data_IF_702444281681
#
_entry.id   IF_702444281681
#
_cell.length_a   1.000
_cell.length_b   1.000
_cell.length_c   1.000
_cell.angle_alpha   90.00
_cell.angle_beta   90.00
_cell.angle_gamma   90.00
#
_symmetry.space_group_name_H-M   'P 1'
#
loop_
_entity.id
_entity.type
_entity.pdbx_description
1 polymer ?
#
# COMPACT_ATOMS: atom_id res chain seq x y z
N UNK A 1 -10.73 -28.08 9.31
CA UNK A 1 -9.92 -26.57 8.23
C UNK A 1 -8.38 -27.14 7.87
N UNK A 2 -7.50 -27.02 7.08
CA UNK A 2 -6.09 -27.79 7.42
C UNK A 2 -5.56 -26.37 7.76
N UNK A 3 -4.74 -25.94 8.63
CA UNK A 3 -4.27 -24.86 9.53
C UNK A 3 -2.86 -25.27 8.69
N UNK A 4 -2.56 -23.87 7.96
CA UNK A 4 -1.31 -23.65 7.48
C UNK A 4 0.21 -24.01 8.41
N UNK A 5 0.61 -24.58 7.91
CA UNK A 5 2.54 -24.91 8.86
C UNK A 5 2.13 -23.25 9.82
N UNK A 6 2.61 -23.23 11.13
CA UNK A 6 2.57 -22.01 11.70
C UNK A 6 4.21 -21.39 11.39
N UNK A 7 3.59 -20.29 11.03
CA UNK A 7 5.15 -19.85 10.42
C UNK A 7 5.61 -18.85 11.64
N UNK A 8 7.12 -18.84 10.58
CA UNK A 8 7.80 -18.11 11.92
C UNK A 8 8.37 -16.41 11.11
N UNK A 9 8.93 -15.90 11.42
CA UNK A 9 9.75 -14.79 11.57
C UNK A 9 10.39 -14.82 10.24
N UNK A 10 11.11 -16.22 10.00
CA UNK A 10 11.81 -16.17 9.26
C UNK A 10 11.45 -16.88 7.83
N UNK A 11 10.12 -16.90 7.82
CA UNK A 11 9.06 -17.52 6.57
C UNK A 11 9.12 -16.25 5.51
N UNK A 12 8.62 -15.08 6.28
CA UNK A 12 8.28 -13.82 5.56
C UNK A 12 9.04 -13.30 4.60
N UNK A 13 8.34 -13.42 3.50
CA UNK A 13 8.02 -13.29 1.49
C UNK A 13 8.23 -11.54 1.73
N UNK A 14 8.76 -11.10 0.90
CA UNK A 14 8.66 -9.70 0.31
C UNK A 14 6.90 -9.46 0.04
N UNK A 15 6.42 -9.98 0.21
CA UNK A 15 5.07 -9.71 -0.66
C UNK A 15 4.17 -9.59 0.91
N UNK A 16 4.57 -10.86 2.13
CA UNK A 16 3.85 -10.68 3.35
C UNK A 16 4.95 -9.00 3.96
N UNK A 17 5.79 -8.78 3.93
CA UNK A 17 6.07 -7.82 4.37
C UNK A 17 5.25 -6.10 3.64
N UNK A 18 5.00 -6.38 2.72
CA UNK A 18 4.54 -5.18 1.75
C UNK A 18 2.94 -5.11 2.22
N UNK A 19 2.07 -6.62 2.26
CA UNK A 19 0.81 -6.27 3.58
C UNK A 19 1.26 -5.53 4.45
N UNK A 20 1.72 -6.49 5.13
CA UNK A 20 1.97 -5.66 6.52
C UNK A 20 2.21 -4.73 7.03
N UNK A 21 3.28 -3.84 5.69
CA UNK A 21 3.26 -2.92 5.98
C UNK A 21 2.73 -1.89 5.30
N UNK A 22 1.58 -2.13 4.89
CA UNK A 22 0.29 -1.47 4.56
C UNK A 22 -1.18 -1.32 5.51
N UNK A 23 -1.02 -2.65 6.28
CA UNK A 23 -1.95 -3.21 7.14
C UNK A 23 -1.51 -2.53 8.39
N UNK A 24 -0.26 -2.59 9.26
CA UNK A 24 0.07 -2.22 10.43
C UNK A 24 -0.21 -1.04 10.85
N UNK A 25 -0.63 0.13 10.18
CA UNK A 25 -1.02 1.32 10.63
C UNK A 25 -2.24 1.53 10.90
N UNK A 26 -3.00 0.78 9.96
CA UNK A 26 -4.65 0.92 10.13
C UNK A 26 -5.40 -0.65 10.99
N UNK A 27 -4.25 -1.37 11.57
CA UNK A 27 -5.04 -2.94 12.47
C UNK A 27 -5.05 -2.38 13.53
N UNK A 28 -6.26 -3.53 14.05
CA UNK A 28 -6.72 -3.38 15.11
C UNK A 28 -5.77 -3.44 16.64
N UNK A 29 -5.86 -3.03 17.35
CA UNK A 29 -5.42 -3.49 18.86
C UNK A 29 -5.02 -4.89 18.82
N UNK A 30 -6.02 -5.65 18.73
CA UNK A 30 -5.68 -7.27 18.99
C UNK A 30 -5.16 -7.83 18.26
N UNK A 31 -5.02 -6.96 16.77
CA UNK A 31 -4.30 -7.55 15.65
C UNK A 31 -3.36 -8.39 15.84
N UNK A 32 -2.77 -9.14 15.46
CA UNK A 32 -1.02 -9.61 15.08
C UNK A 32 -0.39 -10.31 13.97
N UNK A 33 1.00 -9.33 13.97
CA UNK A 33 1.53 -10.27 12.88
C UNK A 33 1.08 -11.26 12.95
N UNK A 34 1.75 -12.33 13.57
CA UNK A 34 1.73 -13.35 13.89
C UNK A 34 0.63 -14.04 13.15
N UNK A 35 -0.70 -14.02 13.32
CA UNK A 35 -2.17 -14.72 13.28
C UNK A 35 -2.10 -14.09 11.61
N UNK A 36 -1.71 -12.51 11.07
CA UNK A 36 -1.88 -12.04 9.99
C UNK A 36 -1.07 -12.86 9.26
N UNK A 37 0.34 -13.34 9.63
CA UNK A 37 1.10 -14.38 8.73
C UNK A 37 0.57 -15.29 8.76
N UNK A 38 0.29 -16.54 9.58
CA UNK A 38 -0.62 -17.69 9.22
C UNK A 38 -1.50 -17.61 8.71
N UNK A 39 -2.56 -16.70 8.85
CA UNK A 39 -3.35 -16.61 7.62
C UNK A 39 -2.96 -16.14 6.00
N UNK A 40 -2.29 -15.23 5.90
CA UNK A 40 -1.70 -14.69 4.89
C UNK A 40 -1.23 -16.39 3.82
N UNK A 41 0.03 -16.56 4.67
CA UNK A 41 0.20 -18.56 3.88
C UNK A 41 -0.74 -19.24 4.03
N UNK A 42 -2.05 -19.34 4.52
CA UNK A 42 -2.87 -20.29 4.50
C UNK A 42 -3.14 -19.70 2.96
N UNK A 43 -3.61 -18.48 2.68
CA UNK A 43 -4.23 -17.99 1.57
C UNK A 43 -3.51 -18.23 0.52
N UNK A 44 -2.28 -18.43 0.27
CA UNK A 44 -0.62 -18.18 -0.53
C UNK A 44 -0.96 -19.73 -0.51
N UNK A 45 -0.69 -20.97 0.27
CA UNK A 45 -0.09 -22.47 0.04
C UNK A 45 -0.90 -22.95 0.03
N UNK A 46 -2.42 -22.82 0.38
CA UNK A 46 -3.64 -23.18 0.40
C UNK A 46 -4.57 -23.39 -0.48
N UNK A 47 -4.83 -22.30 -0.44
CA UNK A 47 -6.21 -21.33 -1.17
C UNK A 47 -5.30 -21.25 -2.79
N UNK A 48 -4.24 -20.90 -2.73
CA UNK A 48 -3.52 -20.94 -4.04
C UNK A 48 -3.61 -19.76 -4.56
N UNK A 49 -3.97 -18.72 -3.52
CA UNK A 49 -3.98 -17.14 -4.28
C UNK A 49 -3.07 -16.76 -4.72
N UNK A 50 -2.88 -15.87 -5.27
CA UNK A 50 -1.69 -14.93 -5.96
C UNK A 50 -1.19 -13.53 -4.46
N UNK A 51 0.20 -14.43 -3.93
CA UNK A 51 0.57 -12.89 -3.14
C UNK A 51 0.01 -11.68 -3.23
N UNK A 52 0.44 -11.12 -4.46
CA UNK A 52 0.26 -10.09 -4.86
C UNK A 52 -1.09 -9.26 -5.07
N UNK A 53 -2.05 -9.98 -5.57
CA UNK A 53 -3.20 -10.16 -5.12
C UNK A 53 -3.79 -9.36 -3.66
N UNK A 54 -3.30 -10.34 -3.09
CA UNK A 54 -3.52 -9.84 -1.40
C UNK A 54 -2.96 -8.58 -1.10
N UNK A 55 -1.85 -8.29 -1.74
CA UNK A 55 -0.52 -6.76 -1.25
C UNK A 55 -2.01 -6.08 -1.68
N UNK A 56 -2.04 -6.04 -2.83
CA UNK A 56 -2.91 -4.75 -4.01
C UNK A 56 -4.37 -4.56 -3.70
N UNK A 57 -4.92 -5.45 -2.65
CA UNK A 57 -6.36 -5.09 -2.33
C UNK A 57 -6.25 -5.06 -1.08
N UNK A 58 -5.30 -4.86 -0.09
CA UNK A 58 -5.04 -4.53 1.11
C UNK A 58 -4.80 -3.08 0.63
N UNK A 59 -3.90 -2.37 -0.17
CA UNK A 59 -3.42 -0.94 -0.78
C UNK A 59 -4.65 -0.81 -1.03
N UNK A 60 -5.93 -1.34 -1.73
CA UNK A 60 -6.89 -0.64 -2.46
C UNK A 60 -7.59 -0.55 -0.97
N UNK A 61 -8.14 -1.79 -0.65
CA UNK A 61 -9.04 -1.08 1.34
C UNK A 61 -8.48 -0.41 1.71
N UNK A 62 -7.21 0.09 2.02
CA UNK A 62 -6.83 1.21 3.02
C UNK A 62 -7.48 2.43 2.35
N UNK A 63 -7.00 2.42 1.24
CA UNK A 63 -7.23 3.63 0.77
C UNK A 63 -8.46 4.02 0.45
N UNK A 64 -9.22 2.71 0.34
CA UNK A 64 -10.63 3.47 -0.09
C UNK A 64 -11.34 3.65 1.34
N UNK A 65 -10.60 3.86 2.27
CA UNK A 65 -11.40 4.29 3.69
C UNK A 65 -11.58 3.09 4.67
N UNK A 66 -10.87 1.77 4.14
CA UNK A 66 -11.85 0.58 4.89
C UNK A 66 -10.97 0.72 6.41
N UNK A 67 -12.37 0.79 7.09
CA UNK A 67 -11.85 1.02 8.59
C UNK A 67 -11.76 2.80 9.14
N UNK A 68 -12.24 3.06 8.43
CA UNK A 68 -12.79 4.86 9.46
C UNK A 68 -13.46 4.49 10.97
N UNK A 69 -14.47 3.75 11.01
CA UNK A 69 -14.93 3.85 12.12
C UNK A 69 -14.91 2.51 13.39
N UNK A 70 -14.35 1.58 11.98
CA UNK A 70 -14.37 0.09 12.86
C UNK A 70 -13.14 -0.62 12.20
N UNK A 71 -12.00 -0.95 13.37
CA UNK A 71 -10.83 -1.69 12.22
C UNK A 71 -10.90 -3.37 12.24
N UNK A 72 -10.57 -3.78 11.09
CA UNK A 72 -10.91 -5.21 10.87
C UNK A 72 -9.78 -5.99 11.22
N UNK A 73 -9.50 -6.90 11.67
CA UNK A 73 -8.71 -7.95 11.85
C UNK A 73 -8.34 -8.19 9.80
N UNK A 74 -6.88 -8.43 9.83
CA UNK A 74 -5.65 -8.53 8.85
C UNK A 74 -6.83 -10.10 8.65
N UNK A 75 -6.83 -11.20 9.07
CA UNK A 75 -7.48 -12.09 9.62
C UNK A 75 -8.95 -12.76 9.12
N UNK A 76 -10.10 -11.64 9.54
CA UNK A 76 -10.91 -11.81 9.04
C UNK A 76 -11.12 -11.40 7.72
N UNK A 77 -10.21 -9.82 7.64
CA UNK A 77 -10.63 -9.69 5.89
C UNK A 77 -9.75 -10.62 4.71
N UNK A 78 -8.70 -11.47 5.29
CA UNK A 78 -7.94 -12.42 4.39
C UNK A 78 -9.39 -13.53 4.16
N UNK A 79 -9.74 -14.21 5.34
CA UNK A 79 -10.76 -15.26 5.29
C UNK A 79 -12.16 -14.74 4.66
N UNK A 80 -12.80 -13.83 4.56
CA UNK A 80 -13.87 -12.92 3.28
C UNK A 80 -13.12 -12.71 1.64
N UNK A 81 -11.93 -13.10 1.71
CA UNK A 81 -11.22 -12.95 -0.03
C UNK A 81 -11.76 -11.62 -0.58
N UNK A 82 -11.60 -10.99 0.55
CA UNK A 82 -11.88 -9.07 0.01
C UNK A 82 -10.52 -8.97 -0.79
N UNK A 83 -9.54 -9.17 -1.09
CA UNK A 83 -8.76 -9.21 -2.04
C UNK A 83 -8.83 -9.01 -2.87
N UNK A 84 -10.27 -10.31 -3.83
CA UNK A 84 -10.32 -10.85 -4.81
C UNK A 84 -10.72 -9.27 -5.92
N UNK A 85 -11.59 -8.61 -5.00
CA UNK A 85 -12.33 -7.51 -5.68
C UNK A 85 -11.15 -6.57 -5.23
N UNK A 86 -10.47 -6.11 -4.60
CA UNK A 86 -9.85 -4.97 -4.40
C UNK A 86 -8.46 -4.87 -5.60
N UNK A 87 -7.84 -5.97 -5.63
CA UNK A 87 -7.03 -6.53 -6.35
C UNK A 87 -7.03 -5.81 -7.77
N UNK A 88 -8.36 -6.25 -8.49
CA UNK A 88 -8.64 -5.69 -10.17
C UNK A 88 -8.84 -4.00 -9.96
N UNK A 89 -9.29 -3.32 -8.90
CA UNK A 89 -9.54 -2.25 -8.75
C UNK A 89 -8.41 -1.37 -8.74
N UNK A 90 -7.66 -1.72 -7.62
CA UNK A 90 -6.01 -1.08 -7.44
C UNK A 90 -4.91 -1.38 -8.90
N UNK A 91 -5.01 -2.49 -9.61
CA UNK A 91 -4.26 -2.61 -10.94
C UNK A 91 -5.25 -1.58 -11.95
N UNK A 92 -6.33 -1.45 -12.29
CA UNK A 92 -6.83 0.05 -13.08
C UNK A 92 -7.07 1.05 -12.34
N UNK A 93 -6.72 1.29 -11.47
CA UNK A 93 -5.93 2.34 -10.61
C UNK A 93 -4.52 2.71 -11.49
N UNK A 94 -3.58 2.09 -10.99
CA UNK A 94 -2.18 2.08 -11.76
C UNK A 94 -2.17 2.21 -12.79
N UNK A 95 -2.98 1.67 -13.59
CA UNK A 95 -2.82 1.99 -15.18
C UNK A 95 -3.52 2.79 -15.24
N UNK A 96 -4.34 3.88 -15.09
CA UNK A 96 -5.00 5.48 -14.44
C UNK A 96 -3.81 6.34 -14.34
N UNK A 97 -3.56 5.49 -13.47
CA UNK A 97 -1.81 6.57 -12.87
C UNK A 97 -0.95 6.88 -13.67
N UNK A 98 -0.32 5.45 -13.96
CA UNK A 98 0.49 5.41 -15.49
C UNK A 98 0.70 6.05 -16.61
N UNK A 99 -1.09 5.71 -16.64
CA UNK A 99 -1.07 7.17 -18.14
C UNK A 99 -1.10 8.25 -17.84
N UNK A 100 -1.64 8.84 -16.46
CA UNK A 100 -1.69 9.94 -16.17
C UNK A 100 -0.40 10.83 -16.21
N UNK A 101 0.86 9.93 -15.81
CA UNK A 101 1.97 10.68 -15.50
C UNK A 101 2.66 10.26 -16.72
N UNK A 102 2.21 9.52 -17.83
CA UNK A 102 2.50 9.75 -18.94
C UNK A 102 2.28 11.01 -20.24
N UNK A 103 0.86 11.46 -19.84
CA UNK A 103 0.01 12.51 -20.67
C UNK A 103 0.82 13.78 -19.98
N UNK A 104 1.53 13.66 -18.99
CA UNK A 104 1.69 14.98 -18.36
C UNK A 104 3.11 15.67 -18.50
N UNK A 105 3.02 16.46 -19.78
CA UNK A 105 3.93 17.31 -20.25
C UNK A 105 4.95 18.19 -19.52
N UNK A 106 6.02 17.72 -19.15
CA UNK A 106 6.77 18.62 -18.36
C UNK A 106 6.81 20.60 -18.92
N UNK A 107 6.07 21.07 -18.19
CA UNK A 107 6.76 22.62 -18.29
C UNK A 107 8.04 23.16 -17.87
N UNK A 108 8.52 23.83 -18.56
CA UNK A 108 9.85 24.20 -18.08
C UNK A 108 9.28 25.25 -17.57
N UNK A 109 10.06 25.32 -16.39
CA UNK A 109 9.62 26.55 -15.56
C UNK A 109 10.26 27.75 -16.04
N UNK A 110 9.28 28.50 -16.14
CA UNK A 110 9.61 29.93 -16.75
C UNK A 110 10.94 30.43 -16.21
N UNK A 111 11.87 31.21 -16.42
CA UNK A 111 12.98 31.73 -16.01
C UNK A 111 12.19 33.04 -15.59
N UNK A 112 12.19 32.90 -13.89
CA UNK A 112 11.89 34.43 -13.12
C UNK A 112 12.57 35.48 -13.61
N UNK A 113 12.07 37.10 -13.88
CA UNK A 113 13.05 37.80 -14.38
C UNK A 113 14.16 38.13 -13.36
N UNK A 114 15.19 38.55 -13.25
CA UNK A 114 16.13 39.03 -12.75
C UNK A 114 15.81 39.73 -11.70
N UNK A 115 14.91 40.90 -11.67
CA UNK A 115 13.88 41.80 -10.77
C UNK A 115 12.87 40.84 -9.76
N UNK A 116 12.98 39.46 -9.93
CA UNK A 116 11.57 38.97 -9.12
C UNK A 116 11.72 38.83 -7.99
N UNK A 117 11.39 39.15 -6.73
CA UNK A 117 11.31 39.27 -5.45
C UNK A 117 11.95 38.45 -4.55
N UNK A 118 11.76 36.84 -5.26
CA UNK A 118 12.05 35.46 -5.00
C UNK A 118 13.18 35.37 -4.92
N UNK A 119 13.77 35.86 -5.76
CA UNK A 119 15.64 36.07 -6.48
C UNK A 119 16.17 36.45 -5.67
N UNK A 120 15.48 37.63 -5.56
CA UNK A 120 16.50 38.68 -4.51
C UNK A 120 16.70 38.01 -3.71
N UNK A 121 15.78 37.85 -2.71
CA UNK A 121 15.37 36.81 -1.39
C UNK A 121 16.62 35.95 -1.36
N UNK A 122 16.86 34.63 -2.03
CA UNK A 122 17.17 33.72 -2.09
C UNK A 122 18.82 34.18 -2.00
N UNK A 123 19.42 35.40 -3.24
CA UNK A 123 20.78 35.77 -3.32
C UNK A 123 20.90 36.55 -1.79
N UNK A 124 19.84 37.12 -1.18
CA UNK A 124 20.03 37.64 0.39
C UNK A 124 20.45 36.37 1.53
N UNK A 125 19.91 35.10 1.08
CA UNK A 125 20.04 34.41 2.13
C UNK A 125 21.53 33.45 2.21
N UNK A 126 21.72 33.62 0.55
CA UNK A 126 23.29 33.17 0.17
C UNK A 126 24.22 33.77 0.46
N UNK A 127 24.22 35.07 0.57
CA UNK A 127 25.31 36.03 0.75
C UNK A 127 25.35 36.71 2.65
N UNK A 128 24.64 36.07 3.56
CA UNK A 128 24.64 35.85 4.70
C UNK A 128 25.50 34.86 5.41
#
# INVERSE_FOLDING_TARGET
MKKARPTSKADETPEFLAFWTCWQPHMHKNDGRGSARDEFFRHVEVLRADPQDIVDGASWFIRGGGQAEYKLHAQTWLNRRAYEDGAEKEREFRARQEERTANVVQMPTPRLPDNHFSRQWQEKQQKG
#
